data_IF_213403459223
#
_entry.id   IF_213403459223
#
_cell.length_a   1.000
_cell.length_b   1.000
_cell.length_c   1.000
_cell.angle_alpha   90.00
_cell.angle_beta   90.00
_cell.angle_gamma   90.00
#
_symmetry.space_group_name_H-M   'P 1'
#
loop_
_entity.id
_entity.type
_entity.pdbx_description
1 polymer ?
#
# COMPACT_ATOMS: atom_id res chain seq x y z
N UNK A 1 11.22 -0.24 9.13
CA UNK A 1 10.64 -1.24 8.67
C UNK A 1 9.16 -1.09 8.13
N UNK A 2 7.95 -0.98 9.22
CA UNK A 2 6.72 -0.61 8.56
C UNK A 2 6.32 0.27 7.93
N UNK A 3 6.99 1.64 8.45
CA UNK A 3 6.92 3.06 8.22
C UNK A 3 7.70 3.17 6.36
N UNK A 4 8.82 2.30 6.46
CA UNK A 4 9.82 2.51 5.08
C UNK A 4 8.55 1.96 4.12
N UNK A 5 8.47 0.49 4.53
CA UNK A 5 6.90 -0.15 3.18
C UNK A 5 6.05 0.58 3.16
N UNK A 6 5.29 1.17 4.21
CA UNK A 6 3.74 2.30 3.62
C UNK A 6 4.41 3.24 2.80
N UNK A 7 5.42 4.09 2.65
CA UNK A 7 5.73 4.98 1.68
C UNK A 7 6.56 4.88 0.43
N UNK A 8 7.11 3.58 0.36
CA UNK A 8 7.29 3.08 -0.76
C UNK A 8 6.06 2.90 -1.38
N UNK A 9 5.34 2.55 -1.01
CA UNK A 9 3.52 1.57 -1.29
C UNK A 9 3.12 2.99 -2.09
N UNK A 10 3.35 4.02 -1.31
CA UNK A 10 2.56 5.41 -1.72
C UNK A 10 3.02 5.70 -2.99
N UNK A 11 4.35 6.13 -2.76
CA UNK A 11 5.67 6.53 -4.19
C UNK A 11 5.11 5.87 -5.25
N UNK A 12 5.50 4.28 -5.25
CA UNK A 12 5.17 3.34 -6.54
C UNK A 12 3.86 3.36 -6.67
N UNK A 13 2.75 3.80 -6.06
CA UNK A 13 1.36 3.92 -6.52
C UNK A 13 1.04 5.02 -7.14
N UNK A 14 1.86 6.20 -6.57
CA UNK A 14 2.11 7.51 -7.14
C UNK A 14 2.47 7.68 -9.02
N UNK A 15 3.69 6.94 -8.49
CA UNK A 15 4.17 7.15 -10.28
C UNK A 15 3.64 6.31 -10.74
N UNK A 16 3.15 5.12 -10.62
CA UNK A 16 2.59 4.22 -11.57
C UNK A 16 1.30 4.55 -12.07
N UNK A 17 0.29 5.33 -11.16
CA UNK A 17 -0.83 6.35 -11.67
C UNK A 17 -0.86 7.17 -12.89
N UNK A 18 0.37 7.86 -12.64
CA UNK A 18 1.00 8.86 -13.41
C UNK A 18 1.49 8.60 -14.42
N UNK A 19 1.73 7.44 -14.80
CA UNK A 19 2.72 6.61 -16.11
C UNK A 19 1.50 5.91 -16.80
N UNK A 20 0.45 5.48 -16.08
CA UNK A 20 -0.57 4.51 -16.97
C UNK A 20 -1.81 6.15 -17.50
N UNK A 21 -1.67 7.09 -16.69
CA UNK A 21 -2.79 8.08 -16.89
C UNK A 21 -4.19 7.94 -16.20
N UNK A 22 -4.06 7.34 -14.92
CA UNK A 22 -5.10 6.98 -14.14
C UNK A 22 -4.96 8.35 -12.86
N UNK A 23 -6.34 9.12 -12.75
CA UNK A 23 -6.65 9.98 -12.00
C UNK A 23 -6.79 10.49 -10.41
N UNK A 24 -5.48 9.69 -10.35
CA UNK A 24 -5.54 9.68 -8.69
C UNK A 24 -5.25 11.23 -8.33
N UNK A 25 -6.29 11.18 -6.92
CA UNK A 25 -6.29 12.64 -6.55
C UNK A 25 -5.24 12.61 -5.25
N UNK A 26 -5.53 11.16 -4.32
CA UNK A 26 -4.70 11.39 -3.28
C UNK A 26 -4.56 9.86 -3.27
N UNK A 27 -3.61 9.41 -2.00
CA UNK A 27 -3.44 8.24 -1.17
C UNK A 27 -2.87 8.18 -0.37
N UNK A 28 -3.81 7.17 0.87
CA UNK A 28 -2.94 7.01 2.12
C UNK A 28 -3.08 5.57 2.65
N UNK A 29 -1.54 5.78 2.94
CA UNK A 29 -1.42 4.10 3.45
C UNK A 29 -1.47 3.84 5.01
N UNK A 30 -1.93 2.96 5.61
CA UNK A 30 -2.08 2.65 6.78
C UNK A 30 -1.49 1.47 6.95
N UNK A 31 -0.36 0.77 7.78
CA UNK A 31 0.31 -0.46 7.98
C UNK A 31 0.40 -0.36 9.22
N UNK A 32 -0.06 -1.80 9.50
CA UNK A 32 0.17 -2.43 11.07
C UNK A 32 0.58 -3.57 11.32
N UNK A 33 1.53 -3.81 12.00
CA UNK A 33 2.17 -4.88 12.07
C UNK A 33 1.96 -5.66 13.52
N UNK A 34 1.77 -6.47 13.52
CA UNK A 34 1.19 -7.82 14.88
C UNK A 34 2.40 -8.43 15.01
N UNK A 35 2.90 -8.84 16.25
CA UNK A 35 4.07 -9.79 16.63
C UNK A 35 3.23 -10.56 17.88
N UNK A 36 3.95 -11.57 18.30
CA UNK A 36 3.37 -12.28 19.07
C UNK A 36 4.12 -12.75 20.16
N UNK A 37 3.66 -13.08 22.23
CA UNK A 37 4.77 -13.03 22.79
C UNK A 37 5.55 -14.06 22.42
N UNK A 38 5.34 -14.92 21.96
CA UNK A 38 6.15 -16.49 21.85
C UNK A 38 7.31 -15.85 20.65
N UNK A 39 7.16 -15.43 19.98
CA UNK A 39 8.26 -14.65 18.56
C UNK A 39 8.11 -13.25 18.32
N UNK A 40 8.40 -12.40 19.24
CA UNK A 40 8.76 -11.29 19.38
C UNK A 40 9.77 -9.87 18.61
N UNK A 41 10.10 -11.43 17.99
CA UNK A 41 11.58 -10.54 17.22
C UNK A 41 11.20 -10.86 15.74
N UNK A 42 9.49 -11.36 15.31
CA UNK A 42 9.24 -11.20 13.73
C UNK A 42 7.62 -10.91 14.58
N UNK A 43 7.43 -10.44 12.75
CA UNK A 43 6.16 -10.08 12.82
C UNK A 43 5.18 -11.27 12.09
N UNK A 44 3.79 -11.37 13.40
CA UNK A 44 3.30 -13.01 12.86
C UNK A 44 1.83 -12.40 11.94
N UNK A 45 2.04 -11.02 11.35
CA UNK A 45 1.03 -10.29 10.44
C UNK A 45 1.26 -9.17 9.94
N UNK A 46 1.44 -8.32 8.87
CA UNK A 46 1.27 -7.13 8.64
C UNK A 46 0.06 -6.95 7.71
N UNK A 47 -0.74 -5.54 8.35
CA UNK A 47 -2.11 -5.62 7.16
C UNK A 47 -1.69 -4.23 6.74
N UNK A 48 -1.75 -4.01 5.43
CA UNK A 48 -1.73 -2.93 4.64
C UNK A 48 -3.39 -2.66 4.42
N UNK A 49 -3.45 -1.13 4.59
CA UNK A 49 -4.54 -0.85 4.11
C UNK A 49 -4.68 0.69 3.06
N UNK A 50 -4.99 0.71 1.91
CA UNK A 50 -4.79 1.62 1.20
C UNK A 50 -6.25 2.34 1.12
N UNK A 51 -6.15 3.43 1.36
CA UNK A 51 -7.22 4.32 1.22
C UNK A 51 -6.95 5.20 -0.25
N UNK A 52 -7.84 5.08 -1.62
CA UNK A 52 -7.25 5.69 -2.56
C UNK A 52 -8.50 6.63 -3.03
N UNK A 53 -8.30 8.22 -3.44
CA UNK A 53 -9.17 8.55 -4.20
C UNK A 53 -8.96 9.72 -4.93
N UNK A 54 -9.97 9.64 -5.65
CA UNK A 54 -10.28 10.03 -7.28
C UNK A 54 -10.34 8.81 -8.59
N UNK A 55 -10.55 7.80 -8.16
CA UNK A 55 -10.69 6.26 -8.87
C UNK A 55 -11.55 5.90 -8.78
N UNK A 56 -11.91 4.99 -9.59
CA UNK A 56 -13.11 3.48 -9.77
C UNK A 56 -12.51 2.93 -8.42
N UNK A 57 -12.97 1.76 -7.96
CA UNK A 57 -12.72 0.28 -7.16
C UNK A 57 -11.89 -0.36 -8.12
N UNK A 58 -12.53 -0.52 -9.06
CA UNK A 58 -11.63 -1.35 -10.31
C UNK A 58 -9.67 -1.07 -10.35
N UNK A 59 -9.95 0.64 -11.09
CA UNK A 59 -8.79 1.03 -10.79
C UNK A 59 -7.91 0.96 -9.73
N UNK A 60 -8.52 0.90 -8.45
CA UNK A 60 -7.85 1.16 -6.67
C UNK A 60 -7.33 -0.49 -7.01
N UNK A 61 -8.18 -1.45 -7.58
CA UNK A 61 -7.45 -2.83 -7.42
C UNK A 61 -6.46 -2.74 -8.15
N UNK A 62 -5.66 -2.37 -9.15
CA UNK A 62 -5.07 -2.53 -10.22
C UNK A 62 -3.98 -1.39 -9.70
N UNK A 63 -3.97 -1.27 -9.10
CA UNK A 63 -2.76 -0.02 -8.48
C UNK A 63 -2.39 -0.53 -7.44
N UNK A 64 -3.07 -1.32 -6.54
CA UNK A 64 -2.76 -2.14 -5.53
C UNK A 64 -2.41 -3.35 -5.87
N UNK A 65 -2.82 -4.14 -6.68
CA UNK A 65 -1.77 -5.45 -7.49
C UNK A 65 -0.85 -5.06 -7.86
N UNK A 66 -0.83 -3.85 -8.66
CA UNK A 66 0.49 -3.14 -9.03
C UNK A 66 2.10 -3.24 -7.87
N UNK A 67 1.20 -3.07 -6.65
CA UNK A 67 2.49 -2.95 -5.59
C UNK A 67 2.62 -4.37 -5.35
N UNK A 68 1.87 -4.96 -5.09
CA UNK A 68 2.04 -6.52 -4.04
C UNK A 68 2.91 -7.35 -5.57
N UNK A 69 2.91 -6.85 -6.98
CA UNK A 69 3.84 -7.58 -7.91
C UNK A 69 4.98 -6.86 -7.87
N UNK A 70 5.52 -6.14 -6.94
CA UNK A 70 6.48 -5.70 -6.38
C UNK A 70 7.60 -6.19 -5.38
#
# INVERSE_FOLDING_TARGET
FLAGVSSCGVTLIEMHAKESGVPLTGIDVTIEGARSAAEPNRFASVTMTFEIAGVSQAQADELVKTYRGR
#
